data_IF_466040209713
#
_entry.id   IF_466040209713
#
_cell.length_a   1.000
_cell.length_b   1.000
_cell.length_c   1.000
_cell.angle_alpha   90.00
_cell.angle_beta   90.00
_cell.angle_gamma   90.00
#
_symmetry.space_group_name_H-M   'P 1'
#
loop_
_entity.id
_entity.type
_entity.pdbx_description
1 polymer ?
#
# COMPACT_ATOMS: atom_id res chain seq x y z
N UNK A 1 -39.39 -4.01 12.26
CA UNK A 1 -39.59 -3.06 10.71
C UNK A 1 -38.54 -4.01 9.62
N UNK A 2 -39.27 -4.53 9.28
CA UNK A 2 -38.55 -5.50 8.14
C UNK A 2 -37.46 -4.27 6.85
N UNK A 3 -36.14 -4.75 7.08
CA UNK A 3 -35.23 -4.08 6.37
C UNK A 3 -35.60 -4.28 5.14
N UNK A 4 -35.72 -2.95 4.35
CA UNK A 4 -35.56 -2.82 2.67
C UNK A 4 -34.77 -4.07 2.17
N UNK A 5 -34.32 -5.13 1.46
CA UNK A 5 -33.66 -5.72 0.86
C UNK A 5 -32.77 -4.82 0.09
N UNK A 6 -33.97 -4.30 -1.01
CA UNK A 6 -33.52 -3.13 -2.22
C UNK A 6 -32.30 -2.38 -1.31
N UNK A 7 -32.67 -1.70 -0.07
CA UNK A 7 -31.52 -0.99 0.00
C UNK A 7 -30.09 -1.58 0.78
N UNK A 8 -29.67 -2.48 0.95
CA UNK A 8 -29.14 -3.38 1.22
C UNK A 8 -27.89 -3.55 0.34
N UNK A 9 -28.74 -4.16 -0.89
CA UNK A 9 -28.23 -4.26 -1.69
C UNK A 9 -27.65 -3.12 -2.56
N UNK A 10 -28.22 -1.66 -2.89
CA UNK A 10 -27.49 -0.71 -3.43
C UNK A 10 -26.19 -0.30 -2.55
N UNK A 11 -26.35 -0.43 -0.90
CA UNK A 11 -24.94 0.14 -0.65
C UNK A 11 -24.08 -1.11 -0.89
N UNK A 12 -24.07 -1.99 -0.77
CA UNK A 12 -23.10 -3.13 -0.85
C UNK A 12 -22.52 -3.31 -2.46
N UNK A 13 -23.55 -2.78 -3.53
CA UNK A 13 -23.03 -2.23 -5.09
C UNK A 13 -22.18 -1.47 -4.92
N UNK A 14 -22.62 -0.49 -4.18
CA UNK A 14 -22.00 0.84 -4.09
C UNK A 14 -20.77 0.75 -3.34
N UNK A 15 -20.33 -0.17 -2.50
CA UNK A 15 -18.96 -0.66 -1.91
C UNK A 15 -18.57 -1.52 -2.58
N UNK A 16 -18.26 -2.57 -3.35
CA UNK A 16 -18.16 -2.80 -4.38
C UNK A 16 -17.60 -1.97 -5.49
N UNK A 17 -18.14 -0.84 -6.13
CA UNK A 17 -17.63 -0.16 -6.78
C UNK A 17 -16.41 0.43 -6.08
N UNK A 18 -16.46 1.24 -5.02
CA UNK A 18 -15.67 1.64 -4.11
C UNK A 18 -14.36 1.35 -4.34
N UNK A 19 -13.96 -0.04 -3.80
CA UNK A 19 -13.09 -1.06 -3.88
C UNK A 19 -12.34 -0.92 -5.25
N UNK A 20 -13.38 -1.17 -6.04
CA UNK A 20 -12.98 -1.09 -7.96
C UNK A 20 -11.87 -0.15 -7.90
N UNK A 21 -12.34 1.23 -7.56
CA UNK A 21 -11.19 2.49 -7.21
C UNK A 21 -10.62 2.50 -6.56
N UNK A 22 -10.42 2.04 -5.52
CA UNK A 22 -9.27 1.69 -4.89
C UNK A 22 -8.35 0.60 -5.22
N UNK A 23 -8.47 -0.20 -6.15
CA UNK A 23 -7.56 -1.21 -7.09
C UNK A 23 -7.05 -0.76 -7.91
N UNK A 24 -7.78 0.68 -8.61
CA UNK A 24 -7.51 1.44 -9.32
C UNK A 24 -6.48 2.33 -9.23
N UNK A 25 -6.54 3.33 -7.87
CA UNK A 25 -5.76 3.96 -7.09
C UNK A 25 -4.18 3.31 -7.00
N UNK A 26 -4.41 2.13 -6.26
CA UNK A 26 -3.15 1.50 -6.39
C UNK A 26 -2.19 0.54 -7.69
N UNK A 27 -3.18 0.73 -8.67
CA UNK A 27 -1.97 -0.01 -9.75
C UNK A 27 -2.00 1.54 -10.64
N UNK A 28 -2.40 2.09 -10.23
CA UNK A 28 -1.58 3.77 -11.00
C UNK A 28 -0.43 4.52 -10.20
N UNK A 29 -0.81 4.24 -8.94
CA UNK A 29 0.38 4.41 -7.53
C UNK A 29 1.63 3.56 -7.96
N UNK A 30 1.27 2.15 -8.03
CA UNK A 30 2.91 1.22 -8.22
C UNK A 30 2.94 1.68 -9.64
N UNK A 31 2.42 1.69 -10.68
CA UNK A 31 2.93 2.12 -12.36
C UNK A 31 3.97 3.56 -12.21
N UNK A 32 3.32 4.70 -11.50
CA UNK A 32 4.06 5.42 -11.14
C UNK A 32 5.25 5.80 -10.55
N UNK A 33 4.86 4.41 -9.26
CA UNK A 33 6.61 4.69 -8.73
C UNK A 33 7.16 3.74 -9.59
N UNK A 34 7.14 2.88 -10.09
CA UNK A 34 7.67 2.38 -11.36
C UNK A 34 8.79 3.47 -12.10
N UNK A 35 7.48 4.38 -12.22
CA UNK A 35 8.25 5.64 -13.52
C UNK A 35 9.07 6.34 -12.99
N UNK A 36 8.94 6.40 -11.88
CA UNK A 36 9.80 7.31 -10.69
C UNK A 36 10.95 7.06 -10.64
N UNK A 37 10.98 5.44 -10.00
CA UNK A 37 12.51 5.13 -9.96
C UNK A 37 13.28 4.69 -11.10
N UNK A 38 12.34 4.85 -12.98
CA UNK A 38 12.78 5.02 -13.72
C UNK A 38 14.26 6.16 -14.37
N UNK A 39 12.92 7.42 -13.84
CA UNK A 39 13.02 9.23 -14.45
C UNK A 39 13.67 9.50 -13.77
N UNK A 40 13.92 9.32 -12.20
CA UNK A 40 13.85 10.14 -11.46
C UNK A 40 13.10 11.31 -11.06
N UNK A 41 12.00 11.28 -11.98
CA UNK A 41 10.53 12.59 -11.46
C UNK A 41 9.92 12.71 -10.48
N UNK A 42 10.60 13.68 -9.59
CA UNK A 42 10.24 13.39 -8.00
C UNK A 42 8.94 14.29 -7.86
N UNK A 43 9.04 15.27 -8.85
CA UNK A 43 7.87 16.69 -8.70
C UNK A 43 6.57 15.93 -9.06
N UNK A 44 6.73 15.39 -10.39
CA UNK A 44 5.29 14.32 -10.89
C UNK A 44 5.06 13.41 -9.86
N UNK A 45 5.81 12.41 -9.12
CA UNK A 45 5.41 11.44 -8.00
C UNK A 45 5.11 11.74 -7.24
N UNK A 46 5.26 13.48 -6.13
CA UNK A 46 4.67 14.00 -5.42
C UNK A 46 3.35 14.44 -5.63
N UNK A 47 3.25 14.95 -6.96
CA UNK A 47 1.88 15.28 -7.44
C UNK A 47 0.69 14.13 -7.54
N UNK A 48 1.14 12.94 -8.00
CA UNK A 48 0.81 11.45 -7.90
C UNK A 48 0.31 11.26 -6.69
N UNK A 49 1.31 11.14 -5.80
CA UNK A 49 0.83 10.96 -4.57
C UNK A 49 0.00 11.61 -3.99
N UNK A 50 -0.33 13.27 -3.85
CA UNK A 50 -1.00 13.81 -3.43
C UNK A 50 -2.38 13.56 -4.05
N UNK A 51 -2.50 13.42 -5.11
CA UNK A 51 -3.76 12.53 -6.18
C UNK A 51 -4.32 11.64 -4.98
N UNK A 52 -3.13 10.47 -5.79
CA UNK A 52 -4.42 9.59 -5.06
C UNK A 52 -4.35 9.40 -3.44
N UNK A 53 -3.68 10.02 -2.79
CA UNK A 53 -3.88 10.29 -1.25
C UNK A 53 -5.44 10.77 -1.11
N UNK A 54 -6.08 11.69 -1.61
CA UNK A 54 -7.41 12.12 -1.83
C UNK A 54 -8.23 11.36 -2.05
N UNK A 55 -8.08 10.40 -3.44
CA UNK A 55 -8.63 8.79 -3.49
C UNK A 55 -8.96 8.30 -2.68
N UNK A 56 -8.33 8.06 -2.17
CA UNK A 56 -7.51 7.12 -1.09
C UNK A 56 -8.67 7.23 0.00
N UNK A 57 -8.54 8.76 0.60
CA UNK A 57 -9.23 9.40 1.75
C UNK A 57 -10.85 9.47 1.47
N UNK A 58 -10.95 10.05 -0.14
CA UNK A 58 -12.48 9.74 -0.64
C UNK A 58 -13.21 8.52 0.01
N UNK A 59 -12.49 7.41 -0.38
CA UNK A 59 -12.52 6.25 -0.75
C UNK A 59 -13.14 5.48 1.34
N UNK A 60 -12.46 5.93 1.78
CA UNK A 60 -12.63 5.50 3.06
C UNK A 60 -13.53 6.42 4.11
N UNK A 61 -13.66 7.76 3.67
CA UNK A 61 -15.15 8.43 4.13
C UNK A 61 -16.19 7.70 3.61
N UNK A 62 -16.27 7.22 2.50
CA UNK A 62 -17.22 6.74 1.88
C UNK A 62 -17.72 5.61 2.96
N UNK A 63 -16.82 4.47 2.91
CA UNK A 63 -17.03 3.56 3.45
C UNK A 63 -17.60 3.67 4.74
N UNK A 64 -16.98 4.59 5.36
CA UNK A 64 -16.96 4.44 6.91
C UNK A 64 -18.88 5.30 7.01
N UNK A 65 -19.43 6.12 5.94
CA UNK A 65 -20.72 6.25 6.11
C UNK A 65 -21.20 5.31 5.72
N UNK A 66 -21.10 4.69 4.91
CA UNK A 66 -21.73 3.24 4.69
C UNK A 66 -21.63 2.05 5.95
N UNK A 67 -20.71 1.93 6.56
CA UNK A 67 -20.77 1.44 7.81
C UNK A 67 -21.58 1.85 9.10
N UNK A 68 -21.64 3.50 9.60
CA UNK A 68 -23.06 3.63 9.93
C UNK A 68 -23.49 3.77 9.75
N UNK A 69 -24.29 3.83 8.29
CA UNK A 69 -25.69 3.41 7.82
C UNK A 69 -25.75 2.01 7.86
N UNK A 70 -25.36 0.70 8.16
CA UNK A 70 -25.26 -0.59 7.90
C UNK A 70 -25.67 -0.90 10.15
N UNK A 71 -25.26 0.07 10.62
CA UNK A 71 -25.55 -0.23 11.78
C UNK A 71 -26.43 0.82 12.54
N UNK A 72 -27.23 1.34 11.91
CA UNK A 72 -28.22 2.59 11.84
C UNK A 72 -29.43 1.52 11.91
N UNK A 73 -30.42 1.96 12.90
CA UNK A 73 -31.66 1.41 13.24
C UNK A 73 -32.50 1.45 11.83
N UNK A 74 -32.26 1.97 10.43
CA UNK A 74 -33.23 1.38 9.47
C UNK A 74 -32.36 0.26 8.75
N UNK A 75 -31.01 -0.13 9.31
CA UNK A 75 -30.39 -1.41 8.16
C UNK A 75 -30.47 -2.49 9.25
N UNK A 76 -30.00 -1.86 10.39
CA UNK A 76 -29.60 -3.18 11.46
C UNK A 76 -29.01 -4.40 10.86
N UNK A 77 -27.75 -3.89 9.98
CA UNK A 77 -26.76 -4.80 9.74
C UNK A 77 -25.59 -4.98 9.80
N UNK A 78 -25.58 -4.88 11.63
CA UNK A 78 -24.22 -4.91 12.60
C UNK A 78 -22.83 -5.94 11.68
N UNK A 79 -23.94 -7.09 11.21
CA UNK A 79 -22.55 -8.06 10.18
C UNK A 79 -21.73 -7.52 9.07
N UNK A 80 -23.16 -6.86 8.40
CA UNK A 80 -22.20 -6.14 7.39
C UNK A 80 -21.12 -5.04 7.46
N UNK A 81 -21.85 -4.04 8.69
CA UNK A 81 -20.58 -3.45 9.01
C UNK A 81 -19.29 -3.67 9.55
N UNK A 82 -19.33 -5.05 9.96
CA UNK A 82 -17.74 -5.58 10.74
C UNK A 82 -17.20 -5.80 9.64
N UNK A 83 -17.85 -6.71 8.46
CA UNK A 83 -17.46 -6.94 7.41
C UNK A 83 -16.71 -5.72 6.52
N UNK A 84 -17.29 -4.58 6.11
CA UNK A 84 -16.91 -3.55 5.46
C UNK A 84 -15.48 -2.64 6.45
N UNK A 85 -15.78 -3.27 8.12
CA UNK A 85 -14.17 -2.48 8.81
C UNK A 85 -13.28 -3.27 8.51
N UNK A 86 -13.65 -4.84 8.42
CA UNK A 86 -12.44 -5.65 7.96
C UNK A 86 -11.93 -5.24 6.71
N UNK A 87 -12.44 -4.54 5.79
CA UNK A 87 -12.06 -4.09 5.11
C UNK A 87 -11.21 -2.84 4.85
N UNK A 88 -11.50 -2.06 5.58
CA UNK A 88 -10.67 -0.76 5.98
C UNK A 88 -9.45 -1.46 6.57
N UNK A 89 -9.62 -1.80 7.42
CA UNK A 89 -8.08 -2.43 8.33
C UNK A 89 -7.01 -2.81 7.52
N UNK A 90 -7.56 -4.06 6.49
CA UNK A 90 -6.93 -4.08 5.56
C UNK A 90 -6.37 -3.24 4.24
N UNK A 91 -6.93 -2.46 4.13
CA UNK A 91 -6.75 -1.45 3.31
C UNK A 91 -5.75 -0.46 4.08
N UNK A 92 -5.88 -0.05 5.44
CA UNK A 92 -4.87 0.55 6.06
C UNK A 92 -3.79 0.17 5.80
N UNK A 93 -3.09 -1.64 5.93
CA UNK A 93 -2.40 -2.12 6.44
C UNK A 93 -1.95 -2.43 5.02
N UNK A 94 -2.56 -2.59 3.84
CA UNK A 94 -1.83 -2.85 3.16
C UNK A 94 -1.55 -1.46 2.53
N UNK A 95 -1.60 -0.42 2.29
CA UNK A 95 -1.45 0.60 1.85
C UNK A 95 -0.38 1.34 2.78
N UNK A 96 0.20 1.13 4.14
CA UNK A 96 1.24 1.41 5.22
C UNK A 96 2.24 0.26 4.28
N UNK A 97 2.69 -1.04 4.17
CA UNK A 97 3.11 -1.32 4.05
C UNK A 97 3.41 -1.35 2.21
N UNK A 98 2.56 -0.73 1.44
CA UNK A 98 2.63 -0.58 -0.12
C UNK A 98 3.69 0.78 0.09
N UNK A 99 3.64 1.69 1.24
CA UNK A 99 4.44 2.81 1.18
C UNK A 99 5.95 2.66 1.76
N UNK A 100 5.84 1.23 3.07
CA UNK A 100 6.82 0.94 3.36
C UNK A 100 7.93 0.62 2.39
N UNK A 101 7.28 -0.57 1.51
CA UNK A 101 8.16 -1.21 0.55
C UNK A 101 8.47 0.18 -0.46
N UNK A 102 7.98 1.69 -0.91
CA UNK A 102 8.09 2.40 -1.71
C UNK A 102 9.92 2.84 -1.11
N UNK A 103 9.82 3.49 0.99
CA UNK A 103 10.40 4.08 1.21
C UNK A 103 11.90 3.02 1.40
N UNK A 104 11.46 1.69 1.16
CA UNK A 104 12.72 0.92 0.86
C UNK A 104 13.19 0.68 -0.47
N UNK A 105 12.85 0.39 -1.45
CA UNK A 105 13.05 0.86 -2.89
C UNK A 105 13.58 1.79 -2.82
N UNK A 106 13.31 2.86 -2.91
CA UNK A 106 13.90 4.44 -2.65
C UNK A 106 15.36 5.06 -2.15
N UNK A 107 15.28 3.98 -1.22
CA UNK A 107 16.57 4.39 -0.23
C UNK A 107 17.60 3.24 -0.83
N UNK A 108 17.00 2.01 -1.41
CA UNK A 108 18.60 1.06 -2.00
C UNK A 108 18.66 0.28 -1.00
N UNK A 109 18.93 -0.78 -1.27
CA UNK A 109 20.34 -1.90 -0.93
C UNK A 109 21.15 -1.40 -0.23
N UNK A 110 21.50 -1.24 1.25
CA UNK A 110 22.64 -0.43 2.13
C UNK A 110 24.10 -0.48 1.05
N UNK A 111 24.29 -1.92 0.86
CA UNK A 111 25.75 -2.11 -0.05
C UNK A 111 25.85 -1.48 -1.29
N UNK A 112 24.79 -0.91 -1.97
CA UNK A 112 24.25 -0.62 -3.87
C UNK A 112 24.22 1.30 -3.18
N UNK A 113 24.45 1.84 -2.04
CA UNK A 113 24.44 3.63 -2.03
C UNK A 113 25.73 3.49 -2.37
N UNK A 114 25.86 5.19 -3.15
CA UNK A 114 27.10 5.80 -2.86
C UNK A 114 27.46 6.10 -2.04
N UNK A 115 28.43 5.57 -1.53
CA UNK A 115 29.40 5.70 -0.52
C UNK A 115 29.70 7.17 -0.62
N UNK A 116 29.17 7.88 0.81
CA UNK A 116 29.52 9.91 0.44
C UNK A 116 30.73 9.76 0.56
N UNK A 117 30.97 11.33 -0.32
CA UNK A 117 32.49 11.66 -0.79
C UNK A 117 32.93 12.45 0.56
N UNK A 118 31.83 12.83 2.03
CA UNK A 118 31.94 13.92 2.73
C UNK A 118 33.71 14.02 3.00
N UNK A 119 34.17 12.57 3.08
CA UNK A 119 35.87 12.41 3.35
C UNK A 119 36.35 12.31 2.12
N UNK A 120 36.54 12.75 0.72
CA UNK A 120 37.05 12.29 -0.25
C UNK A 120 37.99 13.09 -0.48
N UNK A 121 39.21 13.22 -0.15
CA UNK A 121 40.44 14.55 -0.66
C UNK A 121 40.43 14.89 -1.89
N UNK A 122 39.46 14.68 -3.04
CA UNK A 122 39.83 14.93 -4.11
C UNK A 122 38.58 15.72 -4.37
N UNK A 123 38.47 17.24 -5.36
CA UNK A 123 37.46 18.20 -5.02
C UNK A 123 37.16 18.12 -6.52
N UNK A 124 37.04 17.19 -7.10
CA UNK A 124 37.01 16.87 -8.86
C UNK A 124 36.46 16.36 -8.86
N UNK A 125 35.41 15.53 -9.65
CA UNK A 125 34.63 14.55 -10.04
C UNK A 125 35.36 13.86 -11.06
N UNK A 126 36.11 14.49 -12.23
CA UNK A 126 37.03 13.77 -12.97
C UNK A 126 38.28 13.62 -13.09
N UNK A 127 38.90 13.41 -11.58
CA UNK A 127 40.48 13.32 -11.29
C UNK A 127 40.40 11.74 -10.98
N UNK A 128 39.56 11.04 -10.56
CA UNK A 128 39.65 9.65 -10.20
C UNK A 128 38.64 8.91 -10.44
N UNK A 129 38.50 7.44 -10.53
CA UNK A 129 37.54 6.51 -10.55
C UNK A 129 37.63 6.13 -8.66
N UNK A 130 36.56 6.83 -8.37
CA UNK A 130 36.41 6.26 -6.85
C UNK A 130 36.42 4.74 -6.46
N UNK A 131 37.14 3.94 -6.92
CA UNK A 131 36.86 2.70 -6.16
C UNK A 131 37.88 3.22 -5.10
N UNK A 132 37.14 3.43 -3.78
CA UNK A 132 37.35 3.15 -2.61
C UNK A 132 36.82 1.65 -2.22
N UNK A 133 37.89 0.92 -2.55
CA UNK A 133 38.24 -0.40 -1.84
C UNK A 133 38.71 0.02 -0.53
N UNK A 134 37.78 0.47 0.40
CA UNK A 134 37.68 0.11 1.94
C UNK A 134 38.63 -0.61 2.47
N UNK A 135 39.31 -0.77 3.19
CA UNK A 135 40.05 -2.11 3.69
C UNK A 135 38.93 -3.01 4.19
N UNK A 136 38.34 -3.97 3.42
CA UNK A 136 36.91 -4.89 4.00
C UNK A 136 37.73 -5.71 5.20
N UNK A 137 37.74 -5.12 6.26
CA UNK A 137 37.94 -5.38 7.42
C UNK A 137 37.13 -6.52 7.74
N UNK A 138 36.94 -7.81 8.20
CA UNK A 138 36.21 -8.80 8.44
C UNK A 138 34.90 -8.16 9.31
N UNK A 139 34.90 -6.64 10.40
CA UNK A 139 34.22 -6.09 10.76
C UNK A 139 33.57 -5.36 10.01
N UNK A 140 33.35 -4.25 9.34
CA UNK A 140 32.95 -3.84 8.36
C UNK A 140 32.32 -4.79 6.85
N UNK A 141 33.10 -5.48 6.32
CA UNK A 141 32.28 -6.49 5.82
C UNK A 141 30.72 -7.04 6.52
N UNK A 142 31.39 -7.68 7.81
CA UNK A 142 30.24 -7.83 7.95
C UNK A 142 28.65 -7.25 8.25
N UNK A 143 29.30 -5.88 9.13
CA UNK A 143 28.15 -4.99 9.24
C UNK A 143 27.33 -4.72 8.09
N UNK A 144 28.22 -4.70 6.98
CA UNK A 144 27.13 -4.62 4.97
C UNK A 144 26.46 -5.48 5.02
N UNK A 145 27.23 -6.80 5.54
CA UNK A 145 26.11 -8.07 5.04
C UNK A 145 24.84 -8.09 6.00
N UNK A 146 24.92 -7.48 7.32
CA UNK A 146 23.79 -7.57 8.14
C UNK A 146 22.93 -6.16 7.67
N UNK A 147 23.65 -5.43 7.36
CA UNK A 147 22.31 -4.25 6.51
C UNK A 147 21.66 -4.54 6.02
N UNK A 148 22.32 -5.61 4.31
CA UNK A 148 21.85 -5.79 3.54
C UNK A 148 20.55 -6.82 3.86
N UNK A 149 20.56 -8.08 4.82
CA UNK A 149 19.92 -9.02 5.67
C UNK A 149 18.62 -8.89 5.74
N UNK A 150 19.46 -7.29 7.18
CA UNK A 150 17.78 -6.66 7.31
C UNK A 150 16.99 -6.00 6.18
N UNK A 151 17.59 -5.13 5.45
CA UNK A 151 16.41 -4.78 4.61
C UNK A 151 16.06 -5.84 3.68
N UNK A 152 16.89 -6.85 3.18
CA UNK A 152 16.04 -7.99 2.20
C UNK A 152 14.91 -7.99 3.00
N UNK A 153 14.93 -8.84 4.38
CA UNK A 153 13.96 -9.16 5.39
C UNK A 153 12.71 -8.17 5.10
N UNK A 154 13.35 -7.11 5.84
CA UNK A 154 12.15 -6.23 5.53
C UNK A 154 11.00 -5.97 4.65
N UNK A 155 11.74 -5.97 3.16
CA UNK A 155 11.51 -5.45 1.97
C UNK A 155 10.63 -6.86 1.71
N UNK A 156 11.04 -8.11 2.23
CA UNK A 156 10.43 -9.35 2.25
C UNK A 156 9.33 -9.49 2.78
N UNK A 157 9.37 -9.30 4.00
CA UNK A 157 7.97 -8.92 5.04
C UNK A 157 7.30 -8.06 4.87
N UNK A 158 7.22 -7.22 4.18
CA UNK A 158 6.12 -5.84 3.84
C UNK A 158 5.16 -6.39 2.43
N UNK A 159 6.53 -7.49 1.57
CA UNK A 159 5.77 -7.62 0.64
C UNK A 159 4.37 -8.95 1.06
N UNK A 160 4.97 -9.71 1.85
CA UNK A 160 4.37 -10.90 2.24
C UNK A 160 3.03 -10.33 2.58
N UNK A 161 2.89 -9.27 3.75
CA UNK A 161 2.02 -8.59 4.24
C UNK A 161 1.44 -7.74 3.68
N UNK A 162 1.73 -7.37 2.15
CA UNK A 162 0.90 -6.79 1.01
C UNK A 162 -0.24 -8.10 0.50
N UNK A 163 0.60 -8.85 0.13
CA UNK A 163 0.13 -9.54 -0.56
C UNK A 163 -1.07 -10.73 0.70
N UNK A 164 -1.07 -10.36 1.56
CA UNK A 164 -2.30 -11.34 2.74
C UNK A 164 -3.30 -10.44 3.20
N UNK A 165 -2.75 -9.06 2.77
CA UNK A 165 -3.78 -7.97 2.95
C UNK A 165 -4.93 -7.96 1.79
N UNK A 166 -4.42 -8.37 0.89
CA UNK A 166 -5.18 -8.47 -0.44
C UNK A 166 -5.76 -9.65 -0.25
N UNK A 167 -5.12 -10.91 0.10
CA UNK A 167 -5.84 -12.14 0.10
C UNK A 167 -7.01 -11.79 0.72
N UNK A 168 -6.94 -11.54 2.34
CA UNK A 168 -8.21 -10.84 3.11
C UNK A 168 -8.87 -9.94 2.42
N UNK A 169 -8.88 -8.97 1.93
CA UNK A 169 -9.48 -8.03 1.27
C UNK A 169 -10.62 -8.79 0.26
N UNK A 170 -9.66 -9.98 -0.60
CA UNK A 170 -11.00 -10.58 -1.66
C UNK A 170 -11.47 -11.09 -0.96
N UNK A 171 -11.63 -12.25 0.15
CA UNK A 171 -12.00 -13.27 0.68
C UNK A 171 -13.32 -12.24 1.28
N UNK A 172 -13.53 -11.11 2.01
CA UNK A 172 -14.17 -10.25 1.94
C UNK A 172 -14.99 -9.39 1.26
N UNK A 173 -14.67 -9.59 0.06
CA UNK A 173 -15.30 -9.47 -1.27
C UNK A 173 -15.95 -10.46 -2.00
N UNK A 174 -15.65 -11.52 -1.38
CA UNK A 174 -16.47 -12.75 -1.91
C UNK A 174 -17.82 -12.80 -0.83
N UNK A 175 -17.48 -12.67 0.39
CA UNK A 175 -18.70 -12.70 1.25
C UNK A 175 -19.83 -11.43 0.97
N UNK A 176 -19.47 -10.18 0.61
CA UNK A 176 -20.27 -9.14 0.08
C UNK A 176 -21.23 -9.69 -1.16
N UNK A 177 -20.09 -10.48 -2.03
CA UNK A 177 -20.90 -10.89 -3.37
C UNK A 177 -21.78 -11.98 -3.48
N UNK A 178 -21.53 -13.12 -2.21
CA UNK A 178 -22.62 -14.00 -1.31
C UNK A 178 -23.91 -13.35 -1.17
N UNK A 179 -23.45 -12.29 -0.31
CA UNK A 179 -24.37 -11.74 0.24
C UNK A 179 -25.47 -10.64 -1.04
N UNK A 180 -25.06 -10.11 -1.66
CA UNK A 180 -25.71 -9.54 -2.73
C UNK A 180 -26.30 -10.44 -3.65
N UNK A 181 -26.29 -12.15 -3.90
CA UNK A 181 -26.18 -13.08 -4.41
C UNK A 181 -27.62 -13.65 -3.77
N UNK A 182 -27.70 -13.41 -2.55
CA UNK A 182 -28.96 -13.99 -1.86
C UNK A 182 -29.84 -13.67 -1.67
N UNK A 183 -29.49 -11.65 -1.67
CA UNK A 183 -30.69 -10.67 -1.57
C UNK A 183 -30.72 -10.58 -2.99
N UNK A 184 -30.84 -11.05 -3.92
CA UNK A 184 -31.00 -11.33 -5.53
C UNK A 184 -32.49 -12.58 -5.72
N UNK A 185 -31.76 -13.55 -5.12
CA UNK A 185 -32.51 -14.70 -5.20
C UNK A 185 -33.78 -13.95 -4.43
N UNK A 186 -34.12 -13.45 -3.27
CA UNK A 186 -35.32 -13.23 -2.82
C UNK A 186 -36.42 -12.50 -3.44
#
# INVERSE_FOLDING_TARGET
MEVDPTKVLLLLRAFLGIQQRRAEAYSKLKRGFSDYMASGGELAYKQLCSEITIEFNDCSKKVLEMESLFRSPDYCRVDLAQLLRSVQDQEKQKLNLTATIQVLKKAGRPSERLVSHENCKYTKPTEHECVHVQEITEASGTEEAEADAEYDNALKEAIRGVQDAVMAINEHLEEVRYEIAALEAE
#
